data_IF_455640845981
#
_entry.id   IF_455640845981
#
_cell.length_a   1.000
_cell.length_b   1.000
_cell.length_c   1.000
_cell.angle_alpha   90.00
_cell.angle_beta   90.00
_cell.angle_gamma   90.00
#
_symmetry.space_group_name_H-M   'P 1'
#
loop_
_entity.id
_entity.type
_entity.pdbx_description
1 polymer ?
#
# COMPACT_ATOMS: atom_id res chain seq x y z
N UNK A 1 -52.78 -1.43 47.12
CA UNK A 1 -52.53 -2.19 46.09
C UNK A 1 -51.22 -1.29 45.70
N UNK A 2 -49.60 -1.83 46.14
CA UNK A 2 -48.53 -1.26 45.97
C UNK A 2 -47.78 -1.89 44.51
N UNK A 3 -47.81 -1.12 43.48
CA UNK A 3 -46.71 -1.68 42.53
C UNK A 3 -45.33 -1.84 42.86
N UNK A 4 -44.34 -3.19 42.87
CA UNK A 4 -43.24 -2.88 43.36
C UNK A 4 -42.45 -2.42 42.49
N UNK A 5 -41.64 -1.44 42.90
CA UNK A 5 -40.32 -0.46 42.48
C UNK A 5 -39.46 -1.32 41.89
N UNK A 6 -38.60 -1.27 40.41
CA UNK A 6 -37.97 -2.11 40.03
C UNK A 6 -36.83 -1.26 39.76
N UNK A 7 -35.96 -2.33 40.80
CA UNK A 7 -34.47 -1.14 40.56
C UNK A 7 -33.21 -2.81 39.82
N UNK A 8 -33.23 -2.51 38.65
CA UNK A 8 -31.62 -3.29 38.37
C UNK A 8 -31.50 -2.34 36.51
N UNK A 9 -30.53 -0.96 36.79
CA UNK A 9 -29.90 -0.37 35.57
C UNK A 9 -28.80 -1.50 35.54
N UNK A 10 -29.34 -2.49 34.54
CA UNK A 10 -28.00 -3.16 34.05
C UNK A 10 -27.33 -2.07 32.62
N UNK A 11 -25.66 -1.80 33.65
CA UNK A 11 -24.44 -1.43 32.80
C UNK A 11 -24.01 -2.36 31.93
N UNK A 12 -24.27 -2.19 30.73
CA UNK A 12 -23.91 -3.26 29.63
C UNK A 12 -22.29 -2.39 28.91
N UNK A 13 -21.32 -3.21 29.52
CA UNK A 13 -19.94 -2.72 29.16
C UNK A 13 -19.62 -3.40 27.70
N UNK A 14 -20.24 -2.56 27.11
CA UNK A 14 -19.47 -3.77 25.72
C UNK A 14 -18.12 -3.35 25.25
N UNK A 15 -17.04 -4.65 25.70
CA UNK A 15 -15.55 -4.44 25.33
C UNK A 15 -15.68 -4.86 24.01
N UNK A 16 -14.84 -4.28 23.12
CA UNK A 16 -14.74 -4.63 21.84
C UNK A 16 -13.43 -5.08 21.77
N UNK A 17 -13.31 -6.22 21.81
CA UNK A 17 -11.39 -6.67 21.90
C UNK A 17 -11.21 -7.15 20.92
N UNK A 18 -10.55 -6.57 19.72
CA UNK A 18 -10.08 -7.02 18.06
C UNK A 18 -8.69 -7.89 18.74
N UNK A 19 -9.09 -8.39 18.64
CA UNK A 19 -7.74 -9.93 18.02
C UNK A 19 -7.83 -10.45 16.70
N UNK A 20 -6.30 -9.77 16.51
CA UNK A 20 -5.96 -9.87 15.16
C UNK A 20 -5.34 -11.48 14.91
N UNK A 21 -6.19 -12.24 14.37
CA UNK A 21 -5.72 -13.70 13.99
C UNK A 21 -4.60 -13.58 12.60
N UNK A 22 -3.59 -13.66 12.73
CA UNK A 22 -2.52 -13.41 11.50
C UNK A 22 -2.36 -14.78 11.50
N UNK A 23 -2.99 -15.64 10.12
CA UNK A 23 -2.43 -16.92 10.11
C UNK A 23 -0.73 -17.04 9.54
N UNK A 24 0.23 -17.18 10.43
CA UNK A 24 1.64 -16.95 10.02
C UNK A 24 2.58 -18.18 9.30
N UNK A 25 1.19 -18.97 8.71
CA UNK A 25 2.13 -19.58 8.01
C UNK A 25 2.86 -19.31 6.26
N UNK A 26 3.60 -19.50 6.25
CA UNK A 26 4.07 -19.09 4.60
C UNK A 26 3.98 -19.81 3.48
N UNK A 27 2.88 -19.68 3.13
CA UNK A 27 2.24 -19.83 1.66
C UNK A 27 2.51 -18.52 0.51
N UNK A 28 2.81 -19.17 -0.21
CA UNK A 28 3.48 -18.75 -1.57
C UNK A 28 1.95 -19.17 -2.41
N UNK A 29 1.19 -17.58 -2.50
CA UNK A 29 0.16 -17.15 -3.24
C UNK A 29 0.17 -16.20 -4.12
N UNK A 30 0.09 -17.31 -5.26
CA UNK A 30 0.26 -16.46 -6.77
C UNK A 30 -1.14 -15.87 -7.00
N UNK A 31 -2.23 -15.90 -6.37
CA UNK A 31 -3.76 -15.13 -6.39
C UNK A 31 -3.65 -13.71 -6.07
N UNK A 32 -2.10 -13.48 -5.51
CA UNK A 32 -2.41 -12.26 -4.78
C UNK A 32 -1.80 -11.18 -5.79
N UNK A 33 -1.16 -11.67 -6.50
CA UNK A 33 -0.97 -10.68 -8.16
C UNK A 33 -1.68 -10.63 -8.92
N UNK A 34 -2.52 -11.32 -8.67
CA UNK A 34 -4.24 -11.69 -9.58
C UNK A 34 -5.02 -9.89 -8.99
N UNK A 35 -4.70 -9.38 -7.73
CA UNK A 35 -5.39 -8.49 -6.58
C UNK A 35 -5.14 -7.45 -7.32
N UNK A 36 -6.28 -6.47 -6.91
CA UNK A 36 -5.81 -5.28 -7.58
C UNK A 36 -4.52 -4.44 -7.25
N UNK A 37 -4.41 -4.82 -5.95
CA UNK A 37 -3.15 -4.01 -5.23
C UNK A 37 -2.38 -4.73 -6.39
N UNK A 38 -1.74 -5.55 -6.32
CA UNK A 38 -0.80 -6.69 -6.95
C UNK A 38 -0.49 -6.47 -8.59
N UNK A 39 -1.45 -6.39 -9.51
CA UNK A 39 -1.84 -6.41 -10.56
C UNK A 39 -1.47 -4.23 -11.05
N UNK A 40 -1.69 -3.51 -9.91
CA UNK A 40 -0.96 -1.89 -9.96
C UNK A 40 0.40 -2.01 -9.87
N UNK A 41 1.16 -2.39 -8.52
CA UNK A 41 2.29 -3.04 -8.87
C UNK A 41 3.21 -3.43 -10.46
N UNK A 42 2.42 -4.57 -10.14
CA UNK A 42 3.13 -5.26 -11.73
C UNK A 42 3.41 -3.82 -12.87
N UNK A 43 1.95 -3.98 -12.88
CA UNK A 43 2.04 -2.39 -14.33
C UNK A 43 3.11 -1.39 -13.79
N UNK A 44 3.05 -1.00 -12.79
CA UNK A 44 4.03 0.26 -12.11
C UNK A 44 5.88 -0.78 -13.06
N UNK A 45 5.84 -1.47 -12.18
CA UNK A 45 7.17 -2.59 -12.38
C UNK A 45 7.68 -2.57 -13.91
N UNK A 46 6.89 -3.08 -14.52
CA UNK A 46 6.71 -3.14 -16.23
C UNK A 46 7.14 -1.41 -16.82
N UNK A 47 6.25 -1.04 -16.33
CA UNK A 47 6.94 0.86 -17.34
C UNK A 47 7.94 1.28 -16.36
N UNK A 48 8.40 0.72 -14.83
CA UNK A 48 9.96 1.49 -14.77
C UNK A 48 10.78 0.68 -15.43
N UNK A 49 10.75 -0.81 -15.91
CA UNK A 49 11.73 -1.14 -16.32
C UNK A 49 12.04 -0.64 -18.10
N UNK A 50 10.59 -0.58 -18.56
CA UNK A 50 10.66 0.06 -19.56
C UNK A 50 11.68 1.11 -20.02
N UNK A 51 10.93 2.25 -18.88
CA UNK A 51 12.04 3.90 -19.15
C UNK A 51 13.15 3.71 -18.72
N UNK A 52 13.61 2.51 -17.66
CA UNK A 52 15.25 2.40 -17.12
C UNK A 52 15.98 1.43 -18.17
N UNK A 53 15.44 1.05 -19.11
CA UNK A 53 16.01 0.13 -20.73
C UNK A 53 16.74 1.01 -21.74
N UNK A 54 15.46 1.88 -21.62
CA UNK A 54 15.64 2.93 -22.39
C UNK A 54 16.26 4.05 -22.50
N UNK A 55 16.47 4.64 -21.18
CA UNK A 55 16.98 5.05 -20.83
C UNK A 55 18.87 4.37 -20.98
N UNK A 56 19.11 3.22 -20.47
CA UNK A 56 20.63 2.48 -20.64
C UNK A 56 20.45 2.58 -22.18
N UNK A 57 20.02 2.11 -23.10
CA UNK A 57 20.55 2.19 -24.44
C UNK A 57 20.61 3.60 -25.16
N UNK A 58 20.19 5.11 -24.61
CA UNK A 58 20.41 5.99 -25.12
C UNK A 58 22.11 6.77 -25.06
N UNK A 59 22.66 6.94 -25.84
CA UNK A 59 23.82 7.90 -26.16
C UNK A 59 23.49 8.73 -24.76
N UNK A 60 22.10 9.52 -24.56
CA UNK A 60 22.58 10.53 -23.75
C UNK A 60 22.53 10.16 -22.18
N UNK A 61 22.63 8.94 -21.68
CA UNK A 61 22.16 8.08 -20.23
C UNK A 61 23.34 9.48 -19.43
N UNK A 62 24.30 9.99 -19.99
CA UNK A 62 25.17 10.90 -19.01
C UNK A 62 24.57 12.42 -18.69
N UNK A 63 23.40 12.70 -19.48
CA UNK A 63 22.88 13.54 -19.51
C UNK A 63 21.93 13.67 -17.63
N UNK A 64 22.64 14.69 -16.86
CA UNK A 64 21.78 14.84 -15.75
C UNK A 64 20.20 13.98 -15.24
N UNK A 65 19.43 14.55 -16.33
CA UNK A 65 17.92 14.34 -16.13
C UNK A 65 17.75 12.87 -16.89
N UNK A 66 18.45 12.56 -17.52
CA UNK A 66 17.78 10.80 -17.84
C UNK A 66 18.24 10.32 -16.94
N UNK A 67 19.39 10.81 -16.10
CA UNK A 67 20.18 9.79 -14.98
C UNK A 67 19.71 9.83 -14.03
N UNK A 68 18.72 11.14 -13.59
CA UNK A 68 18.05 11.24 -12.67
C UNK A 68 17.21 10.35 -12.98
N UNK A 69 16.28 10.41 -14.71
CA UNK A 69 14.81 9.40 -14.34
C UNK A 69 15.45 7.92 -14.39
N UNK A 70 16.46 7.16 -14.59
CA UNK A 70 17.19 6.11 -14.88
C UNK A 70 17.13 5.80 -13.30
N UNK A 71 17.80 6.43 -12.14
CA UNK A 71 18.05 6.08 -11.11
C UNK A 71 16.37 5.99 -10.05
N UNK A 72 15.50 7.25 -10.35
CA UNK A 72 13.94 7.19 -10.04
C UNK A 72 13.79 5.60 -9.96
N UNK A 73 13.89 5.49 -12.05
CA UNK A 73 13.10 4.29 -12.44
C UNK A 73 13.91 2.96 -12.13
N UNK A 74 14.92 3.04 -11.36
CA UNK A 74 15.91 1.93 -11.16
C UNK A 74 16.07 1.84 -9.61
N UNK A 75 15.54 2.64 -8.97
CA UNK A 75 14.86 1.98 -7.29
C UNK A 75 13.85 2.20 -7.22
N UNK A 76 12.93 2.29 -8.25
CA UNK A 76 11.13 2.07 -7.98
C UNK A 76 10.98 0.48 -8.51
N UNK A 77 11.77 0.35 -9.36
CA UNK A 77 11.77 -1.06 -9.80
C UNK A 77 11.92 -2.53 -8.73
N UNK A 78 13.38 -1.53 -8.57
CA UNK A 78 13.80 -2.91 -7.02
C UNK A 78 13.29 -2.53 -5.83
N UNK A 79 12.74 -1.16 -5.54
CA UNK A 79 11.59 -1.26 -4.25
C UNK A 79 10.69 -2.03 -4.39
N UNK A 80 9.20 -1.80 -5.48
CA UNK A 80 8.50 -2.18 -5.39
C UNK A 80 8.81 -3.74 -5.99
N UNK A 81 9.40 -3.91 -6.73
CA UNK A 81 10.03 -5.87 -6.61
C UNK A 81 10.05 -6.32 -5.23
N UNK A 82 10.72 -5.92 -4.64
CA UNK A 82 11.25 -6.54 -3.53
C UNK A 82 9.70 -6.68 -2.76
N UNK A 83 8.97 -5.22 -2.15
CA UNK A 83 7.72 -5.24 -1.71
C UNK A 83 7.09 -6.12 -2.30
N UNK A 84 6.61 -6.25 -3.47
CA UNK A 84 5.76 -7.49 -4.27
C UNK A 84 6.50 -9.07 -3.97
N UNK A 85 7.86 -9.29 -4.06
CA UNK A 85 8.64 -10.33 -3.45
C UNK A 85 7.61 -10.47 -1.49
N UNK A 86 7.44 -10.13 -0.41
CA UNK A 86 7.79 -9.83 0.35
C UNK A 86 5.83 -10.09 0.62
N UNK A 87 5.18 -9.64 -0.30
CA UNK A 87 3.86 -9.55 -0.30
C UNK A 87 3.21 -11.68 -0.69
N UNK A 88 4.03 -11.94 -1.81
CA UNK A 88 3.89 -12.80 -2.49
C UNK A 88 3.94 -13.82 -1.16
N UNK A 89 5.37 -13.72 -0.45
CA UNK A 89 5.74 -14.83 0.22
C UNK A 89 4.93 -14.71 1.64
N UNK A 90 3.83 -13.57 1.95
CA UNK A 90 3.12 -13.19 2.91
C UNK A 90 4.19 -12.76 4.18
N UNK A 91 5.70 -12.03 3.81
CA UNK A 91 6.49 -11.83 5.12
C UNK A 91 5.73 -11.24 5.60
N UNK A 92 4.84 -10.28 5.20
CA UNK A 92 4.09 -8.87 5.56
C UNK A 92 3.51 -9.42 6.72
N UNK A 93 2.98 -10.62 7.10
CA UNK A 93 1.72 -10.68 7.79
C UNK A 93 2.68 -11.36 9.11
N UNK A 94 3.78 -11.96 9.27
CA UNK A 94 4.68 -11.82 10.32
C UNK A 94 5.28 -10.77 11.09
N UNK A 95 5.17 -9.11 9.81
CA UNK A 95 5.37 -8.42 10.80
C UNK A 95 4.34 -7.70 11.17
N UNK A 96 3.27 -7.83 11.05
CA UNK A 96 1.71 -7.30 11.25
C UNK A 96 1.86 -5.92 12.69
N UNK A 97 2.79 -5.92 13.58
CA UNK A 97 3.16 -4.57 13.91
C UNK A 97 3.41 -3.24 13.52
N UNK A 98 4.01 -3.51 11.92
CA UNK A 98 4.56 -2.40 11.36
C UNK A 98 3.19 -1.85 10.43
N UNK A 99 3.00 -0.72 10.45
CA UNK A 99 2.18 0.33 9.63
C UNK A 99 2.47 -0.23 8.06
N UNK A 100 2.48 -1.42 7.50
CA UNK A 100 3.29 -1.21 6.10
C UNK A 100 1.80 -0.61 5.10
N UNK A 101 0.82 -0.27 5.48
CA UNK A 101 0.06 0.17 4.44
C UNK A 101 0.25 1.96 4.34
N UNK A 102 0.82 2.15 5.70
CA UNK A 102 1.37 4.10 5.93
C UNK A 102 2.70 3.88 5.08
N UNK A 103 3.69 2.96 5.28
CA UNK A 103 5.02 2.96 4.42
C UNK A 103 4.77 3.09 2.86
N UNK A 104 4.32 2.21 2.91
CA UNK A 104 3.86 2.14 1.45
C UNK A 104 3.00 3.57 0.74
N UNK A 105 2.15 3.83 1.32
CA UNK A 105 1.56 5.34 0.66
C UNK A 105 2.71 6.22 0.49
N UNK A 106 3.29 6.54 1.33
CA UNK A 106 4.58 7.55 1.65
C UNK A 106 5.31 7.69 0.38
N UNK A 107 5.38 6.32 0.08
CA UNK A 107 6.14 5.49 -0.77
C UNK A 107 6.40 6.04 -2.14
N UNK A 108 4.59 5.84 -2.35
CA UNK A 108 3.53 5.27 -3.34
C UNK A 108 3.51 7.32 -3.85
N UNK A 109 3.22 7.94 -3.14
CA UNK A 109 3.16 9.35 -2.73
C UNK A 109 4.44 10.19 -3.18
N UNK A 110 5.88 9.49 -2.68
CA UNK A 110 7.28 10.36 -2.87
C UNK A 110 7.59 9.89 -4.89
N UNK A 111 6.97 8.85 -4.54
CA UNK A 111 7.39 8.47 -6.15
C UNK A 111 6.65 8.87 -7.14
N UNK A 112 5.40 9.24 -6.99
CA UNK A 112 4.58 9.98 -7.90
C UNK A 112 5.23 11.39 -8.26
N UNK A 113 5.83 11.58 -7.14
CA UNK A 113 6.44 13.54 -7.04
C UNK A 113 7.66 13.56 -7.87
N UNK A 114 8.65 12.56 -7.89
CA UNK A 114 9.70 12.76 -8.57
C UNK A 114 9.42 12.29 -9.89
N UNK A 115 8.89 11.11 -10.36
CA UNK A 115 7.87 10.82 -11.56
C UNK A 115 7.59 11.98 -12.23
N UNK A 116 6.89 12.74 -11.36
CA UNK A 116 6.17 14.14 -12.12
C UNK A 116 7.21 15.15 -12.02
N UNK A 117 8.42 15.39 -11.36
CA UNK A 117 9.62 16.32 -11.91
C UNK A 117 10.57 15.89 -12.51
N UNK A 118 10.92 14.22 -12.75
CA UNK A 118 11.96 13.79 -13.65
C UNK A 118 10.79 13.96 -15.30
N UNK A 119 9.78 13.83 -14.97
CA UNK A 119 8.96 13.89 -16.60
C UNK A 119 8.65 15.53 -17.10
N UNK A 120 9.01 16.07 -16.20
CA UNK A 120 8.61 17.59 -16.40
C UNK A 120 9.89 18.24 -17.15
N UNK A 121 11.07 17.51 -16.76
CA UNK A 121 12.59 18.40 -16.55
C UNK A 121 12.97 17.33 -18.20
N UNK A 122 12.19 16.45 -18.73
CA UNK A 122 12.48 15.81 -19.61
C UNK A 122 12.16 16.40 -20.97
N UNK A 123 10.56 17.14 -20.69
CA UNK A 123 10.05 18.06 -21.80
C UNK A 123 10.23 18.84 -22.66
N UNK A 124 11.25 20.04 -22.08
CA UNK A 124 11.72 20.90 -22.88
C UNK A 124 12.56 20.27 -23.75
N UNK A 125 13.25 19.05 -23.74
CA UNK A 125 14.51 18.66 -24.72
C UNK A 125 13.62 17.18 -25.46
N UNK A 126 12.31 17.45 -25.36
CA UNK A 126 11.98 16.63 -26.23
C UNK A 126 12.61 16.26 -28.12
N UNK A 127 12.82 17.77 -28.26
CA UNK A 127 13.32 17.89 -30.00
C UNK A 127 14.61 17.29 -29.95
N UNK A 128 15.59 16.84 -28.78
CA UNK A 128 16.97 16.72 -28.92
C UNK A 128 17.20 14.95 -29.38
N UNK A 129 15.91 14.12 -29.19
CA UNK A 129 15.83 12.69 -28.61
C UNK A 129 14.81 11.97 -29.06
N UNK A 130 14.13 11.03 -29.49
CA UNK A 130 13.05 10.26 -29.95
C UNK A 130 12.82 9.74 -28.52
N UNK A 131 13.43 9.00 -27.78
CA UNK A 131 14.07 8.50 -26.70
C UNK A 131 13.28 9.45 -25.30
N UNK A 132 13.71 10.72 -25.62
CA UNK A 132 13.24 11.51 -24.72
C UNK A 132 12.07 11.68 -24.22
N UNK A 133 11.40 11.93 -25.69
CA UNK A 133 9.86 12.04 -25.65
C UNK A 133 9.28 10.72 -24.90
N UNK A 134 9.63 9.64 -24.82
CA UNK A 134 9.60 8.06 -25.02
C UNK A 134 9.43 8.17 -23.52
N UNK A 135 10.63 8.54 -22.50
CA UNK A 135 11.04 7.98 -20.94
C UNK A 135 10.24 9.72 -20.41
N UNK A 136 9.66 10.32 -21.26
CA UNK A 136 9.08 11.60 -20.82
C UNK A 136 7.34 11.23 -20.53
N UNK A 137 6.49 10.53 -21.53
CA UNK A 137 5.28 9.86 -21.56
C UNK A 137 4.99 9.23 -20.80
N UNK A 138 6.14 7.65 -20.73
CA UNK A 138 6.38 6.80 -19.93
C UNK A 138 6.46 6.99 -18.50
N UNK A 139 7.25 8.02 -18.15
CA UNK A 139 7.26 8.90 -17.07
C UNK A 139 5.82 9.39 -16.62
N UNK A 140 4.72 10.04 -17.36
CA UNK A 140 3.96 10.59 -16.93
C UNK A 140 2.77 9.36 -16.61
N UNK A 141 2.82 8.64 -17.76
CA UNK A 141 1.98 6.70 -16.87
C UNK A 141 2.37 6.04 -16.35
N UNK A 142 3.46 6.36 -15.58
CA UNK A 142 3.84 5.95 -14.55
C UNK A 142 3.67 6.76 -12.92
N UNK A 143 4.24 8.09 -13.33
CA UNK A 143 3.45 9.17 -12.58
C UNK A 143 1.62 8.96 -12.05
N UNK A 144 0.94 8.31 -12.97
CA UNK A 144 -0.55 8.69 -13.11
C UNK A 144 -0.75 6.88 -12.07
N UNK A 145 0.03 6.09 -12.80
CA UNK A 145 0.05 4.77 -11.86
C UNK A 145 0.21 4.62 -10.53
N UNK A 146 1.69 5.45 -9.84
CA UNK A 146 1.61 5.57 -8.62
C UNK A 146 0.71 6.45 -8.01
N UNK A 147 0.48 7.74 -8.59
CA UNK A 147 -0.50 8.34 -7.65
C UNK A 147 -1.61 7.52 -7.39
N UNK A 148 -2.59 6.83 -8.53
CA UNK A 148 -3.69 5.87 -8.05
C UNK A 148 -3.60 5.35 -7.23
N UNK A 149 -2.31 4.25 -7.35
CA UNK A 149 -1.94 3.34 -6.25
C UNK A 149 -2.33 3.97 -5.15
N UNK A 150 -1.61 4.90 -4.84
CA UNK A 150 -1.84 6.34 -3.34
C UNK A 150 -2.98 6.29 -3.31
N UNK A 151 -3.61 6.74 -4.12
CA UNK A 151 -5.16 7.12 -4.11
C UNK A 151 -5.66 5.85 -3.39
N UNK A 152 -6.13 4.77 -3.70
CA UNK A 152 -6.37 3.77 -2.99
C UNK A 152 -5.66 3.64 -1.39
N UNK A 153 -4.55 3.14 -1.84
CA UNK A 153 -4.02 3.25 -0.19
C UNK A 153 -4.49 4.25 0.81
N UNK A 154 -4.99 5.57 0.41
CA UNK A 154 -5.15 6.39 1.40
C UNK A 154 -6.47 5.93 1.71
N UNK A 155 -7.56 5.71 0.98
CA UNK A 155 -8.89 5.36 1.23
C UNK A 155 -8.77 4.63 2.29
N UNK A 156 -8.01 2.94 2.24
CA UNK A 156 -7.53 2.15 3.15
C UNK A 156 -7.50 2.29 4.44
N UNK A 157 -6.14 3.69 4.54
CA UNK A 157 -5.75 4.03 5.38
C UNK A 157 -7.39 4.92 6.60
N UNK A 158 -7.92 5.08 5.53
CA UNK A 158 -9.05 6.29 6.02
C UNK A 158 -9.88 5.32 7.01
N UNK A 159 -10.56 3.94 6.05
CA UNK A 159 -10.85 3.13 6.64
C UNK A 159 -10.51 1.77 7.56
N UNK A 160 -9.17 2.20 7.87
CA UNK A 160 -8.53 1.64 8.94
C UNK A 160 -8.44 -0.09 8.77
N UNK A 161 -8.14 -0.04 7.06
CA UNK A 161 -7.98 -1.71 6.49
C UNK A 161 -6.61 -1.83 6.85
N UNK A 162 -6.33 -3.58 7.43
CA UNK A 162 -5.18 -3.79 7.48
C UNK A 162 -4.53 -4.29 6.12
N UNK A 163 -2.83 -3.82 5.96
CA UNK A 163 -2.33 -3.63 4.40
C UNK A 163 -2.88 -5.60 4.05
N UNK A 164 -2.67 -6.38 4.53
CA UNK A 164 -3.25 -7.91 4.43
C UNK A 164 -3.57 -8.85 5.79
N UNK A 165 -4.21 -9.73 5.18
CA UNK A 165 -5.22 -10.41 6.39
C UNK A 165 -6.41 -9.74 6.75
N UNK A 166 -7.09 -10.61 7.30
CA UNK A 166 -8.77 -10.52 7.81
C UNK A 166 -8.72 -10.02 9.65
N UNK A 167 -9.71 -8.55 9.96
CA UNK A 167 -9.58 -8.50 11.00
C UNK A 167 -10.75 -9.23 11.77
N UNK A 168 -10.75 -10.26 12.04
CA UNK A 168 -11.68 -11.17 12.74
C UNK A 168 -12.02 -10.58 13.97
N UNK A 169 -13.29 -9.97 14.24
CA UNK A 169 -13.67 -8.68 15.46
C UNK A 169 -14.43 -9.51 15.99
N UNK A 170 -13.68 -10.34 17.14
CA UNK A 170 -14.92 -11.03 17.89
C UNK A 170 -14.90 -10.64 18.61
N UNK A 171 -16.38 -9.68 18.88
CA UNK A 171 -17.37 -9.18 19.93
C UNK A 171 -17.48 -10.12 20.90
N UNK A 172 -16.75 -10.39 22.13
CA UNK A 172 -16.91 -11.09 23.54
C UNK A 172 -18.14 -10.21 24.34
N UNK A 173 -19.46 -10.56 24.25
CA UNK A 173 -20.59 -9.94 25.00
C UNK A 173 -19.97 -10.81 26.86
N UNK A 174 -19.43 -9.85 27.57
CA UNK A 174 -19.60 -10.35 28.97
C UNK A 174 -20.39 -9.79 30.10
N UNK A 175 -21.69 -10.93 30.05
CA UNK A 175 -23.04 -10.08 30.88
C UNK A 175 -22.13 -10.42 32.35
N UNK A 176 -21.69 -9.58 33.16
CA UNK A 176 -21.50 -8.95 34.48
C UNK A 176 -22.60 -9.66 35.37
N UNK A 177 -22.71 -11.04 35.91
CA UNK A 177 -24.33 -11.16 36.67
C UNK A 177 -23.99 -10.84 38.46
N UNK A 178 -24.08 -10.00 38.63
CA UNK A 178 -23.89 -9.14 39.96
C UNK A 178 -24.67 -10.02 41.29
N UNK A 179 -23.94 -11.60 41.23
CA UNK A 179 -24.50 -12.29 42.12
C UNK A 179 -24.47 -11.41 43.89
N UNK A 180 -25.42 -10.82 44.09
CA UNK A 180 -25.90 -10.08 45.23
C UNK A 180 -26.14 -11.23 46.69
N UNK A 181 -25.15 -12.12 47.20
CA UNK A 181 -25.96 -12.55 48.34
C UNK A 181 -26.72 -11.92 49.11
N UNK A 182 -28.17 -12.56 48.91
CA UNK A 182 -29.05 -12.15 49.87
C UNK A 182 -28.83 -12.99 51.13
N UNK A 183 -28.16 -12.75 51.99
CA UNK A 183 -28.49 -13.46 53.50
C UNK A 183 -29.41 -14.16 53.72
#
# INVERSE_FOLDING_TARGET
MSDPEFPAKHTTTTVTTSNTNVQTNIRYDPLYARTLPGLLKCFQLVVDAIVFISVSCSKFSAQSFMSFMSAICGFGFWFTGILMMFYTFHIIEKFYKVPWLKIELVYCALWSLFLMIGSTVCAPNLSADVTIGFVSFFGYLNMCAYGYDAFLKFRGVQDGEIAQGTREVTSKTTSNQDNTVAY
#
